data_IF_893573652989
#
_entry.id   IF_893573652989
#
_cell.length_a   1.000
_cell.length_b   1.000
_cell.length_c   1.000
_cell.angle_alpha   90.00
_cell.angle_beta   90.00
_cell.angle_gamma   90.00
#
_symmetry.space_group_name_H-M   'P 1'
#
loop_
_entity.id
_entity.type
_entity.pdbx_description
1 polymer ?
#
# COMPACT_ATOMS: atom_id res chain seq x y z
N UNK A 1 -2.37 -41.97 -13.36
CA UNK A 1 -1.98 -40.38 -14.13
C UNK A 1 -2.37 -39.78 -12.68
N UNK A 2 -1.52 -38.24 -13.01
CA UNK A 2 -1.42 -37.29 -11.66
C UNK A 2 -3.11 -37.07 -11.59
N UNK A 3 -3.68 -36.16 -12.22
CA UNK A 3 -5.46 -35.65 -12.39
C UNK A 3 -6.36 -36.82 -12.17
N UNK A 4 -5.96 -38.29 -12.30
CA UNK A 4 -6.90 -38.66 -11.40
C UNK A 4 -7.22 -38.97 -9.78
N UNK A 5 -5.98 -38.54 -9.56
CA UNK A 5 -5.83 -38.59 -8.16
C UNK A 5 -6.80 -37.81 -6.89
N UNK A 6 -7.16 -38.47 -5.99
CA UNK A 6 -8.44 -37.80 -5.15
C UNK A 6 -7.82 -36.41 -4.40
N UNK A 7 -6.53 -36.19 -4.46
CA UNK A 7 -5.66 -35.36 -4.31
C UNK A 7 -5.28 -33.98 -5.09
N UNK A 8 -5.72 -34.80 -5.80
CA UNK A 8 -6.18 -33.22 -7.42
C UNK A 8 -7.10 -32.59 -7.18
N UNK A 9 -7.03 -31.29 -7.48
CA UNK A 9 -8.17 -30.00 -7.47
C UNK A 9 -8.87 -30.47 -8.41
N UNK A 10 -10.27 -30.51 -8.48
CA UNK A 10 -11.30 -30.17 -9.15
C UNK A 10 -11.98 -29.14 -9.43
N UNK A 11 -12.89 -29.01 -10.21
CA UNK A 11 -14.03 -27.72 -10.68
C UNK A 11 -14.49 -28.06 -11.51
N UNK A 12 -15.97 -28.20 -11.39
CA UNK A 12 -16.82 -28.52 -12.70
C UNK A 12 -16.56 -29.99 -13.54
N UNK A 13 -16.21 -30.83 -12.68
CA UNK A 13 -15.94 -31.91 -12.80
C UNK A 13 -14.34 -32.36 -13.57
N UNK A 14 -13.79 -30.75 -13.76
CA UNK A 14 -12.24 -30.94 -14.55
C UNK A 14 -11.56 -31.13 -13.55
N UNK A 15 -9.83 -31.54 -13.77
CA UNK A 15 -9.17 -30.80 -12.82
C UNK A 15 -8.87 -30.04 -13.09
N UNK A 16 -7.83 -28.84 -12.27
CA UNK A 16 -7.67 -27.48 -12.28
C UNK A 16 -6.10 -27.32 -12.51
N UNK A 17 -6.38 -26.38 -13.57
CA UNK A 17 -5.04 -26.24 -14.05
C UNK A 17 -4.39 -24.69 -13.63
N UNK A 18 -3.52 -24.04 -13.31
CA UNK A 18 -3.25 -22.67 -13.20
C UNK A 18 -1.72 -22.83 -14.21
N UNK A 19 -2.18 -21.60 -14.43
CA UNK A 19 -1.60 -20.88 -15.75
C UNK A 19 -0.91 -19.37 -15.45
N UNK A 20 0.14 -19.35 -15.21
CA UNK A 20 0.70 -18.22 -14.38
C UNK A 20 1.79 -17.48 -15.67
N UNK A 21 2.26 -15.91 -15.73
CA UNK A 21 3.17 -15.29 -16.12
C UNK A 21 2.82 -15.30 -17.68
N UNK A 22 1.75 -15.01 -17.91
CA UNK A 22 1.27 -14.50 -19.52
C UNK A 22 0.48 -13.43 -19.48
N UNK A 23 0.88 -12.29 -20.44
CA UNK A 23 0.25 -10.58 -20.69
C UNK A 23 1.48 -10.10 -19.70
N UNK A 24 2.25 -10.19 -18.98
CA UNK A 24 3.07 -8.99 -18.51
C UNK A 24 4.14 -8.41 -19.65
N UNK A 25 4.40 -7.37 -19.05
CA UNK A 25 5.26 -6.56 -19.96
C UNK A 25 6.89 -6.75 -19.76
N UNK A 26 7.08 -7.40 -18.85
CA UNK A 26 8.47 -7.47 -18.28
C UNK A 26 8.84 -8.59 -18.83
N UNK A 27 8.35 -10.04 -19.67
CA UNK A 27 9.07 -11.16 -20.17
C UNK A 27 8.75 -11.96 -21.40
N UNK A 28 8.99 -12.86 -21.89
CA UNK A 28 8.82 -12.93 -23.52
C UNK A 28 7.41 -13.22 -23.54
N UNK A 29 7.20 -12.65 -24.87
CA UNK A 29 5.34 -12.32 -25.53
C UNK A 29 5.27 -13.70 -26.32
N UNK A 30 4.68 -14.93 -25.80
CA UNK A 30 4.13 -15.62 -27.13
C UNK A 30 3.39 -15.55 -28.15
N UNK A 31 2.54 -14.06 -28.29
CA UNK A 31 1.70 -13.69 -28.30
C UNK A 31 0.29 -14.09 -28.65
N UNK A 32 -1.08 -13.24 -28.25
CA UNK A 32 -2.37 -13.29 -28.44
C UNK A 32 -3.07 -15.06 -28.63
N UNK A 33 -2.36 -14.71 -29.95
CA UNK A 33 -3.08 -15.94 -31.21
C UNK A 33 -2.04 -17.65 -30.56
N UNK A 34 -1.37 -17.58 -30.34
CA UNK A 34 -0.52 -18.72 -29.76
C UNK A 34 -1.16 -19.09 -28.19
N UNK A 35 -1.71 -17.81 -27.44
CA UNK A 35 -1.93 -18.02 -26.23
C UNK A 35 -3.82 -18.55 -25.97
N UNK A 36 -4.42 -17.43 -27.04
CA UNK A 36 -5.80 -17.92 -27.40
C UNK A 36 -6.18 -19.58 -27.77
N UNK A 37 -5.04 -19.98 -28.80
CA UNK A 37 -5.03 -21.57 -28.80
C UNK A 37 -4.65 -22.27 -27.90
N UNK A 38 -3.94 -22.10 -26.69
CA UNK A 38 -3.47 -22.49 -25.84
C UNK A 38 -4.47 -23.16 -25.03
N UNK A 39 -4.86 -22.14 -24.50
CA UNK A 39 -5.53 -22.17 -23.46
C UNK A 39 -7.41 -22.94 -23.79
N UNK A 40 -7.70 -22.76 -25.33
CA UNK A 40 -8.97 -23.25 -26.12
C UNK A 40 -8.53 -24.88 -26.24
N UNK A 41 -7.15 -24.97 -26.17
CA UNK A 41 -7.00 -26.78 -25.94
C UNK A 41 -6.76 -27.27 -24.90
N UNK A 42 -6.62 -26.60 -24.04
CA UNK A 42 -6.57 -27.06 -21.97
C UNK A 42 -7.66 -26.85 -22.03
N UNK A 43 -8.56 -26.54 -22.05
CA UNK A 43 -10.24 -25.97 -21.73
C UNK A 43 -10.81 -27.41 -22.24
N UNK A 44 -10.86 -28.27 -22.99
CA UNK A 44 -11.33 -29.27 -23.52
C UNK A 44 -11.36 -30.46 -22.28
N UNK A 45 -9.79 -30.16 -21.65
CA UNK A 45 -9.62 -31.18 -20.58
C UNK A 45 -9.40 -30.56 -18.90
N UNK A 46 -9.41 -29.78 -19.12
CA UNK A 46 -9.40 -28.61 -17.76
C UNK A 46 -9.79 -27.51 -17.51
N UNK A 47 -10.05 -27.06 -15.76
CA UNK A 47 -10.46 -25.95 -15.74
C UNK A 47 -9.20 -25.15 -15.32
N UNK A 48 -8.80 -24.46 -16.47
CA UNK A 48 -8.18 -23.19 -16.26
C UNK A 48 -7.98 -21.75 -15.50
N UNK A 49 -6.90 -21.93 -14.80
CA UNK A 49 -6.95 -20.76 -13.73
C UNK A 49 -5.69 -20.06 -14.51
N UNK A 50 -6.15 -18.85 -14.94
CA UNK A 50 -4.88 -17.41 -15.95
C UNK A 50 -4.45 -16.65 -14.32
N UNK A 51 -3.16 -17.04 -13.80
CA UNK A 51 -2.74 -15.61 -13.37
C UNK A 51 -2.07 -14.54 -14.15
N UNK A 52 -2.80 -12.97 -14.11
CA UNK A 52 -2.37 -12.23 -14.97
C UNK A 52 -1.66 -11.01 -14.46
N UNK A 53 -1.11 -10.23 -15.10
CA UNK A 53 -0.88 -9.01 -14.42
C UNK A 53 -1.88 -8.08 -13.76
N UNK A 54 -1.76 -6.74 -12.42
CA UNK A 54 -2.68 -6.35 -12.10
C UNK A 54 -3.04 -5.32 -13.01
N UNK A 55 -2.91 -4.75 -13.91
CA UNK A 55 -3.61 -3.48 -15.30
C UNK A 55 -4.05 -4.59 -16.40
N UNK A 56 -4.03 -6.17 -16.20
CA UNK A 56 -4.71 -6.71 -17.20
C UNK A 56 -6.13 -6.08 -18.09
N UNK A 57 -6.98 -5.86 -17.43
CA UNK A 57 -8.43 -5.33 -18.13
C UNK A 57 -7.93 -3.88 -18.84
N UNK A 58 -6.69 -3.19 -18.15
CA UNK A 58 -6.51 -1.80 -19.05
C UNK A 58 -5.47 -1.42 -20.05
N UNK A 59 -4.34 -2.71 -19.44
CA UNK A 59 -3.15 -3.20 -21.07
C UNK A 59 -2.35 -2.41 -20.43
N UNK A 60 -1.77 -1.86 -19.45
CA UNK A 60 -0.84 -0.59 -18.80
C UNK A 60 -0.16 -1.02 -17.99
N UNK A 61 0.58 -0.46 -17.59
CA UNK A 61 1.95 -0.39 -16.97
C UNK A 61 2.17 -2.03 -16.19
N UNK A 62 2.16 -3.35 -15.85
CA UNK A 62 2.51 -4.36 -15.72
C UNK A 62 1.88 -5.32 -17.33
N UNK A 63 0.58 -5.03 -17.73
CA UNK A 63 0.66 -5.63 -18.36
C UNK A 63 0.81 -5.04 -19.85
N UNK A 64 0.69 -6.17 -20.76
CA UNK A 64 0.31 -6.01 -22.77
C UNK A 64 -0.58 -5.35 -22.64
N UNK A 65 -0.68 -5.06 -23.93
CA UNK A 65 -1.99 -4.13 -24.71
C UNK A 65 -2.57 -5.27 -25.52
N UNK A 66 -3.59 -5.64 -25.94
CA UNK A 66 -4.11 -6.28 -26.69
C UNK A 66 -4.66 -7.43 -26.34
N UNK A 67 -4.42 -7.74 -24.61
CA UNK A 67 -4.55 -9.34 -24.32
C UNK A 67 -5.80 -9.68 -24.05
N UNK A 68 -6.95 -8.78 -23.47
CA UNK A 68 -8.45 -9.31 -23.62
C UNK A 68 -9.33 -10.32 -23.93
N UNK A 69 -8.38 -11.05 -25.42
CA UNK A 69 -8.89 -12.09 -26.12
C UNK A 69 -8.17 -13.34 -25.08
N UNK A 70 -6.93 -13.34 -24.81
CA UNK A 70 -6.76 -14.09 -24.25
C UNK A 70 -7.41 -14.36 -22.96
N UNK A 71 -7.69 -13.18 -21.93
CA UNK A 71 -8.30 -13.38 -20.83
C UNK A 71 -9.57 -13.86 -20.47
N UNK A 72 -10.22 -13.02 -22.06
CA UNK A 72 -11.57 -13.95 -21.94
C UNK A 72 -11.80 -15.54 -22.19
N UNK A 73 -10.14 -16.42 -22.61
CA UNK A 73 -10.61 -17.42 -22.77
C UNK A 73 -10.43 -18.35 -21.64
N UNK A 74 -9.97 -17.36 -20.39
CA UNK A 74 -9.82 -18.78 -19.04
C UNK A 74 -11.42 -19.03 -18.63
N UNK A 75 -11.16 -19.97 -17.39
CA UNK A 75 -12.43 -20.35 -16.80
C UNK A 75 -12.54 -19.13 -15.67
N UNK A 76 -10.95 -19.17 -14.98
CA UNK A 76 -10.84 -18.40 -13.88
C UNK A 76 -9.68 -17.17 -14.13
N UNK A 77 -9.94 -15.64 -13.79
CA UNK A 77 -8.72 -14.93 -13.78
C UNK A 77 -8.02 -14.49 -12.29
N UNK A 78 -7.13 -14.91 -12.13
CA UNK A 78 -6.56 -13.99 -10.86
C UNK A 78 -5.23 -12.87 -11.10
N UNK A 79 -5.38 -12.21 -10.62
CA UNK A 79 -4.92 -10.96 -10.62
C UNK A 79 -3.57 -10.77 -9.90
N UNK A 80 -2.06 -10.84 -10.25
CA UNK A 80 -1.27 -11.07 -8.87
C UNK A 80 -1.33 -9.43 -8.69
N UNK A 81 -0.80 -9.06 -7.66
CA UNK A 81 -1.13 -8.43 -6.57
C UNK A 81 0.11 -8.20 -5.71
N UNK A 82 0.92 -8.52 -5.36
CA UNK A 82 1.83 -9.13 -4.63
C UNK A 82 2.60 -7.49 -4.94
N UNK A 83 3.82 -6.76 -3.98
CA UNK A 83 4.23 -5.55 -4.15
C UNK A 83 3.30 -4.43 -5.07
N UNK A 84 1.47 -4.26 -4.93
CA UNK A 84 1.47 -3.25 -5.69
C UNK A 84 0.49 -2.56 -4.81
N UNK A 85 0.31 -2.51 -3.49
CA UNK A 85 0.11 -1.96 -2.55
C UNK A 85 0.92 -1.83 -1.27
N UNK A 86 1.19 -0.93 0.15
CA UNK A 86 2.35 -1.06 1.10
C UNK A 86 1.42 -1.18 2.77
N UNK A 87 0.36 0.31 1.87
CA UNK A 87 -0.85 -0.10 3.46
C UNK A 87 -2.03 -0.69 3.23
N UNK A 88 -2.54 -0.48 4.29
CA UNK A 88 -4.06 -1.15 4.56
C UNK A 88 -5.09 -0.46 3.79
N UNK A 89 -4.55 1.05 3.93
CA UNK A 89 -5.76 2.62 3.24
C UNK A 89 -5.54 1.81 1.57
N UNK A 90 -4.42 1.50 0.96
CA UNK A 90 -4.22 1.44 -0.95
C UNK A 90 -5.34 0.13 -0.85
N UNK A 91 -5.03 -0.97 -0.03
CA UNK A 91 -5.98 -2.16 -0.42
C UNK A 91 -7.08 -2.00 -0.73
N UNK A 92 -7.98 -0.98 0.18
CA UNK A 92 -9.46 -0.71 -0.31
C UNK A 92 -9.38 0.32 -1.31
N UNK A 93 -8.43 1.07 -1.58
CA UNK A 93 -8.59 2.20 -2.89
C UNK A 93 -8.14 0.91 -4.13
N UNK A 94 -7.00 0.25 -3.73
CA UNK A 94 -7.10 -0.94 -5.18
C UNK A 94 -8.33 -1.65 -5.19
N UNK A 95 -8.82 -2.28 -4.51
CA UNK A 95 -10.82 -2.58 -4.68
C UNK A 95 -12.16 -1.86 -5.43
N UNK A 96 -11.58 -0.85 -4.47
CA UNK A 96 -12.66 0.47 -5.25
C UNK A 96 -12.83 0.50 -6.48
N UNK A 97 -11.45 1.06 -6.94
CA UNK A 97 -10.91 1.81 -7.80
C UNK A 97 -10.49 1.22 -9.41
N UNK A 98 -9.91 -0.30 -9.08
CA UNK A 98 -9.94 -1.20 -10.01
C UNK A 98 -10.27 -2.33 -10.03
N UNK A 99 -10.16 -3.32 -8.95
CA UNK A 99 -10.74 -4.37 -8.78
C UNK A 99 -12.38 -4.56 -9.11
N UNK A 100 -12.81 -3.61 -8.89
CA UNK A 100 -14.37 -3.83 -8.77
C UNK A 100 -14.94 -3.96 -10.74
N UNK A 101 -14.12 -2.97 -11.30
CA UNK A 101 -14.15 -3.08 -12.54
C UNK A 101 -13.94 -4.35 -13.28
N UNK A 102 -12.68 -5.02 -13.03
CA UNK A 102 -11.90 -6.08 -12.96
C UNK A 102 -13.17 -7.69 -12.86
N UNK A 103 -13.65 -7.29 -11.69
CA UNK A 103 -14.42 -7.89 -11.08
C UNK A 103 -16.00 -8.11 -12.02
N UNK A 104 -16.41 -6.74 -12.53
CA UNK A 104 -17.61 -6.50 -13.44
C UNK A 104 -17.68 -7.32 -14.72
N UNK A 105 -16.22 -7.07 -15.43
CA UNK A 105 -15.35 -7.57 -16.43
C UNK A 105 -15.61 -9.06 -16.84
N UNK A 106 -15.02 -10.14 -15.48
CA UNK A 106 -15.52 -11.33 -15.27
C UNK A 106 -16.97 -11.72 -15.45
N UNK A 107 -17.47 -11.18 -14.45
CA UNK A 107 -19.24 -11.41 -14.50
C UNK A 107 -19.88 -11.14 -15.92
N UNK A 108 -19.61 -10.84 -16.53
CA UNK A 108 -19.93 -10.11 -17.61
C UNK A 108 -19.45 -11.13 -18.94
N UNK A 109 -18.20 -11.65 -18.70
CA UNK A 109 -17.76 -12.66 -19.70
C UNK A 109 -17.81 -14.42 -19.04
N UNK A 110 -18.13 -14.31 -18.24
CA UNK A 110 -18.92 -15.53 -17.42
C UNK A 110 -17.13 -16.53 -16.87
N UNK A 111 -16.56 -15.47 -16.54
CA UNK A 111 -15.33 -15.67 -16.21
C UNK A 111 -15.39 -15.74 -14.27
N UNK A 112 -14.60 -16.83 -13.83
CA UNK A 112 -14.34 -16.49 -12.01
C UNK A 112 -13.86 -15.71 -11.55
N UNK A 113 -13.75 -15.05 -10.80
CA UNK A 113 -12.30 -14.26 -10.39
C UNK A 113 -12.22 -14.67 -8.91
N UNK A 114 -10.64 -15.07 -8.92
CA UNK A 114 -9.55 -15.05 -7.73
C UNK A 114 -8.38 -14.19 -7.18
N UNK A 115 -8.91 -13.40 -6.45
CA UNK A 115 -8.03 -12.15 -6.17
C UNK A 115 -6.62 -13.10 -5.10
N UNK A 116 -5.23 -12.30 -5.20
CA UNK A 116 -4.41 -12.51 -4.82
C UNK A 116 -4.34 -12.53 -3.50
N UNK A 117 -3.83 -12.48 -2.18
CA UNK A 117 -3.41 -12.01 -1.09
C UNK A 117 -2.57 -12.13 -0.34
N UNK A 118 -1.60 -11.73 0.42
CA UNK A 118 -0.33 -12.13 0.79
C UNK A 118 -0.10 -11.39 2.30
N UNK A 119 0.85 -11.94 3.53
CA UNK A 119 0.69 -11.39 4.33
C UNK A 119 1.93 -10.07 4.81
N UNK A 120 2.50 -10.14 3.75
CA UNK A 120 3.85 -8.73 3.87
C UNK A 120 4.74 -9.23 2.85
N UNK A 121 5.80 -8.51 2.96
CA UNK A 121 6.78 -8.45 1.80
C UNK A 121 8.29 -8.17 1.93
N UNK A 122 9.35 -8.53 1.77
CA UNK A 122 10.79 -8.37 2.22
C UNK A 122 11.20 -9.41 1.33
N UNK A 123 12.28 -8.49 0.33
CA UNK A 123 13.29 -9.25 -0.77
C UNK A 123 14.64 -8.50 -0.43
N UNK A 124 15.01 -8.26 0.52
CA UNK A 124 16.34 -8.03 0.68
C UNK A 124 16.89 -9.17 0.89
N UNK A 125 16.99 -10.01 1.03
CA UNK A 125 18.23 -11.12 0.81
C UNK A 125 18.02 -11.84 -0.83
N UNK A 126 17.00 -11.38 -1.23
CA UNK A 126 16.59 -11.75 -2.47
C UNK A 126 17.73 -10.45 -3.88
N UNK A 127 17.15 -9.48 -3.67
CA UNK A 127 17.57 -8.67 -4.12
C UNK A 127 19.25 -8.34 -3.51
N UNK A 128 19.47 -8.27 -2.57
CA UNK A 128 20.98 -7.83 -1.98
C UNK A 128 20.94 -6.60 -1.59
N UNK A 129 19.74 -5.62 -1.41
CA UNK A 129 19.72 -4.46 -0.96
C UNK A 129 19.27 -3.77 0.15
N UNK A 130 19.65 -3.10 1.26
CA UNK A 130 18.71 -3.05 2.30
C UNK A 130 17.34 -1.95 2.28
N UNK A 131 17.28 -1.58 1.57
CA UNK A 131 16.02 -0.83 1.17
C UNK A 131 15.14 -1.50 1.07
N UNK A 132 15.27 -2.81 0.20
CA UNK A 132 14.19 -4.03 0.55
C UNK A 132 13.94 -4.70 1.71
N UNK A 133 14.33 -4.31 2.71
CA UNK A 133 14.18 -5.04 4.33
C UNK A 133 12.35 -4.63 4.50
N UNK A 134 11.55 -5.71 4.84
CA UNK A 134 9.85 -5.56 5.41
C UNK A 134 9.29 -4.35 4.72
N UNK A 135 9.87 -4.06 3.32
CA UNK A 135 9.06 -2.77 2.67
C UNK A 135 7.31 -2.78 3.01
N UNK A 136 6.83 -4.19 2.78
CA UNK A 136 5.15 -4.00 3.38
C UNK A 136 5.13 -4.57 4.76
N UNK A 137 4.98 -4.31 5.36
CA UNK A 137 5.01 -4.86 7.05
C UNK A 137 4.27 -5.33 7.36
N UNK A 138 4.12 -6.76 7.84
CA UNK A 138 2.88 -7.67 7.70
C UNK A 138 1.84 -7.20 9.18
N UNK A 139 2.25 -6.48 9.96
CA UNK A 139 1.50 -5.74 11.21
C UNK A 139 0.53 -6.74 11.88
N UNK A 140 1.21 -7.27 12.49
CA UNK A 140 0.77 -8.54 13.09
C UNK A 140 -0.83 -9.24 12.41
N UNK A 141 -0.58 -9.53 10.91
CA UNK A 141 -1.95 -10.15 10.12
C UNK A 141 -2.70 -8.64 9.94
N UNK A 142 -2.26 -7.73 10.12
CA UNK A 142 -3.20 -7.03 9.65
C UNK A 142 -3.35 -6.40 8.33
N UNK A 143 -2.55 -6.47 7.71
CA UNK A 143 -1.90 -6.12 6.21
C UNK A 143 -2.89 -7.23 5.51
N UNK A 144 -2.67 -8.57 6.02
CA UNK A 144 -3.25 -9.40 5.56
C UNK A 144 -5.35 -9.82 5.50
N UNK A 145 -5.69 -9.36 7.18
CA UNK A 145 -6.82 -8.97 7.05
C UNK A 145 -7.73 -8.25 6.47
N UNK A 146 -7.04 -7.12 5.77
CA UNK A 146 -7.55 -6.24 5.21
C UNK A 146 -7.82 -6.65 3.68
N UNK A 147 -7.30 -7.49 3.18
CA UNK A 147 -7.21 -7.62 1.79
C UNK A 147 -8.16 -9.32 1.87
N UNK A 148 -8.21 -9.76 2.84
CA UNK A 148 -9.34 -10.75 2.97
C UNK A 148 -10.76 -10.19 3.71
N UNK A 149 -10.79 -9.04 4.02
CA UNK A 149 -11.94 -8.23 4.09
C UNK A 149 -12.29 -7.56 2.97
N UNK A 150 -11.59 -6.68 2.64
CA UNK A 150 -12.06 -5.92 0.57
C UNK A 150 -12.22 -7.23 -0.50
N UNK A 151 -11.44 -8.29 -0.37
CA UNK A 151 -11.64 -8.96 -1.40
C UNK A 151 -13.12 -9.95 -1.46
N UNK A 152 -13.21 -10.63 -0.12
CA UNK A 152 -14.65 -11.20 -0.11
C UNK A 152 -16.11 -10.32 -0.28
N UNK A 153 -15.91 -9.39 -0.34
CA UNK A 153 -17.20 -8.49 -1.14
C UNK A 153 -17.52 -8.69 -2.60
N UNK A 154 -16.47 -9.30 -3.31
CA UNK A 154 -17.15 -9.49 -4.28
C UNK A 154 -17.06 -10.86 -4.88
N UNK A 155 -17.16 -11.91 -4.04
CA UNK A 155 -17.63 -13.13 -3.58
C UNK A 155 -16.75 -14.04 -4.80
N UNK A 156 -15.40 -13.54 -5.03
CA UNK A 156 -14.58 -14.63 -5.62
C UNK A 156 -14.70 -16.10 -5.20
N UNK A 157 -14.12 -17.03 -6.57
CA UNK A 157 -14.34 -18.53 -6.56
C UNK A 157 -13.44 -19.06 -5.18
N UNK A 158 -12.23 -18.58 -4.97
CA UNK A 158 -11.45 -19.03 -4.22
C UNK A 158 -10.24 -17.05 -3.99
N UNK A 159 -9.93 -17.02 -2.86
CA UNK A 159 -8.85 -16.36 -2.63
C UNK A 159 -7.18 -17.60 -2.82
N UNK A 160 -6.39 -16.54 -3.60
CA UNK A 160 -5.06 -17.21 -3.58
C UNK A 160 -3.96 -16.38 -2.86
N UNK A 161 -3.54 -17.54 -1.54
CA UNK A 161 -2.49 -16.69 -0.79
C UNK A 161 -1.23 -17.02 -1.47
N UNK A 162 -0.96 -15.86 -1.38
CA UNK A 162 0.86 -15.80 -1.98
C UNK A 162 2.01 -15.21 -0.28
N UNK A 163 2.49 -16.55 -0.39
CA UNK A 163 2.52 -17.76 -0.43
C UNK A 163 2.73 -18.24 0.80
N UNK A 164 2.66 -20.24 0.21
CA UNK A 164 3.05 -21.16 1.17
C UNK A 164 4.25 -20.67 2.58
N UNK A 165 5.73 -21.21 1.54
CA UNK A 165 6.86 -20.77 2.08
C UNK A 165 7.85 -19.98 0.81
N UNK A 166 6.94 -19.10 0.10
CA UNK A 166 8.04 -18.39 -0.60
C UNK A 166 8.85 -17.09 0.79
N UNK A 167 10.13 -18.02 0.96
CA UNK A 167 10.57 -17.01 2.00
C UNK A 167 11.62 -15.79 1.52
N UNK A 168 12.05 -16.23 0.88
CA UNK A 168 12.97 -15.34 -0.19
C UNK A 168 12.34 -13.89 -0.53
N UNK A 169 11.13 -13.83 -0.97
CA UNK A 169 10.10 -12.62 -1.09
C UNK A 169 9.90 -11.94 0.32
N UNK A 170 9.45 -12.92 1.65
CA UNK A 170 8.95 -12.71 2.59
C UNK A 170 7.19 -12.94 2.47
N UNK A 171 7.31 -13.51 1.75
CA UNK A 171 5.40 -13.74 2.10
C UNK A 171 4.90 -14.75 1.81
N UNK A 172 5.74 -15.94 2.82
CA UNK A 172 5.09 -16.87 3.34
C UNK A 172 4.24 -17.01 4.48
N UNK A 173 3.82 -17.94 4.49
CA UNK A 173 2.39 -18.25 5.66
C UNK A 173 3.00 -19.12 6.60
N UNK A 174 3.80 -20.11 5.89
CA UNK A 174 4.17 -21.22 6.78
C UNK A 174 4.96 -21.07 8.31
N UNK A 175 5.39 -21.80 9.09
CA UNK A 175 6.06 -21.48 10.33
C UNK A 175 7.50 -20.78 10.27
N UNK A 176 7.91 -19.91 10.85
CA UNK A 176 8.92 -18.85 10.13
C UNK A 176 8.84 -18.71 11.78
N UNK A 177 10.18 -18.02 11.69
CA UNK A 177 10.93 -17.48 13.38
C UNK A 177 10.11 -16.83 14.17
N UNK A 178 9.93 -16.82 14.63
CA UNK A 178 9.06 -15.85 16.28
C UNK A 178 10.21 -14.49 16.06
N UNK A 179 11.75 -14.48 16.16
CA UNK A 179 12.19 -13.27 16.30
C UNK A 179 13.28 -13.34 14.94
N UNK A 180 13.47 -11.89 14.78
CA UNK A 180 14.33 -11.32 14.15
C UNK A 180 15.61 -11.74 13.82
N UNK A 181 16.52 -11.88 13.32
CA UNK A 181 17.57 -12.11 13.45
C UNK A 181 18.77 -11.46 12.61
N UNK A 182 20.08 -10.69 13.25
CA UNK A 182 20.59 -10.42 12.13
C UNK A 182 22.23 -11.10 13.06
N UNK A 183 22.72 -11.65 11.52
CA UNK A 183 23.86 -12.58 11.65
C UNK A 183 25.06 -11.13 11.34
N UNK A 184 25.95 -10.99 12.47
CA UNK A 184 27.30 -10.37 12.23
C UNK A 184 27.79 -11.09 11.20
N UNK A 185 27.96 -12.62 10.88
CA UNK A 185 28.68 -13.13 9.58
C UNK A 185 27.89 -14.06 9.40
N UNK A 186 27.30 -13.78 7.98
CA UNK A 186 26.76 -14.64 7.39
C UNK A 186 27.76 -15.59 6.53
N UNK A 187 27.40 -16.62 5.83
CA UNK A 187 28.26 -17.39 4.28
C UNK A 187 28.81 -16.28 3.78
N UNK A 188 30.27 -15.87 3.42
CA UNK A 188 30.52 -15.40 2.49
C UNK A 188 30.72 -15.53 0.91
N UNK A 189 29.34 -14.88 0.56
CA UNK A 189 29.34 -14.97 -0.97
C UNK A 189 29.93 -14.26 -1.54
N UNK A 190 30.60 -14.98 -2.88
CA UNK A 190 32.10 -14.66 -3.37
C UNK A 190 31.76 -13.01 -4.03
N UNK A 191 30.63 -13.09 -4.75
CA UNK A 191 30.25 -11.71 -5.52
C UNK A 191 29.66 -10.57 -4.42
N UNK A 192 29.49 -11.09 -3.18
CA UNK A 192 29.13 -9.79 -2.03
C UNK A 192 29.85 -9.68 -0.85
N UNK A 193 30.85 -8.61 -1.04
CA UNK A 193 32.01 -8.93 0.43
C UNK A 193 31.06 -8.35 1.32
N UNK A 194 31.21 -8.55 2.67
CA UNK A 194 30.56 -8.02 3.37
C UNK A 194 29.32 -8.05 4.24
N UNK A 195 28.36 -8.84 3.09
CA UNK A 195 27.19 -8.67 3.29
C UNK A 195 26.48 -8.87 5.10
N UNK A 196 26.09 -8.80 5.44
CA UNK A 196 25.14 -8.48 6.85
C UNK A 196 23.88 -9.27 6.37
N UNK A 197 23.31 -10.47 7.10
CA UNK A 197 22.20 -11.41 7.01
C UNK A 197 21.30 -11.13 7.93
N UNK A 198 20.25 -10.37 7.16
CA UNK A 198 18.88 -10.03 8.46
C UNK A 198 17.46 -11.00 8.30
N UNK A 199 17.53 -11.67 8.83
CA UNK A 199 16.16 -12.60 9.10
C UNK A 199 15.12 -11.82 9.65
N UNK A 200 14.34 -11.63 8.64
CA UNK A 200 12.40 -11.04 9.09
C UNK A 200 12.01 -12.35 10.12
N UNK A 201 11.74 -11.87 11.53
CA UNK A 201 10.84 -12.62 12.11
C UNK A 201 9.49 -11.69 12.29
N UNK A 202 8.85 -12.63 12.83
CA UNK A 202 7.52 -12.39 13.22
C UNK A 202 7.22 -10.79 14.22
N UNK A 203 8.36 -10.92 14.96
CA UNK A 203 8.03 -9.70 16.06
C UNK A 203 8.82 -8.60 15.15
N UNK A 204 9.25 -8.53 13.86
CA UNK A 204 9.52 -6.99 12.89
C UNK A 204 8.29 -5.60 13.03
N UNK A 205 7.44 -6.73 13.31
CA UNK A 205 6.51 -5.26 13.42
C UNK A 205 6.01 -4.60 14.65
N UNK A 206 7.27 -4.93 15.74
CA UNK A 206 6.83 -4.80 17.26
C UNK A 206 6.10 -5.44 18.03
N UNK A 207 5.48 -7.07 18.20
CA UNK A 207 4.11 -7.57 17.96
C UNK A 207 4.97 -9.18 18.23
N UNK A 208 4.93 -9.87 19.52
CA UNK A 208 5.70 -11.12 19.62
C UNK A 208 4.08 -12.04 19.36
N UNK A 209 4.52 -12.84 18.04
CA UNK A 209 3.34 -13.81 17.31
C UNK A 209 4.52 -14.81 17.67
N UNK A 210 3.22 -15.94 17.78
CA UNK A 210 3.92 -17.36 17.85
C UNK A 210 4.11 -17.90 16.13
N UNK A 211 5.19 -19.05 15.93
CA UNK A 211 5.59 -19.35 15.13
C UNK A 211 4.60 -19.48 13.70
N UNK A 212 3.32 -19.92 13.72
CA UNK A 212 1.98 -20.72 13.18
C UNK A 212 1.05 -19.47 12.88
N UNK A 213 1.61 -18.08 13.34
CA UNK A 213 0.34 -17.24 13.20
C UNK A 213 -0.58 -17.03 11.94
N UNK A 214 0.23 -16.73 11.15
CA UNK A 214 -0.28 -16.65 9.54
C UNK A 214 -1.10 -18.25 9.39
N UNK A 215 -0.86 -19.24 9.51
CA UNK A 215 -1.04 -20.75 9.55
C UNK A 215 -2.98 -20.09 9.57
N UNK A 216 -2.34 -20.04 11.38
CA UNK A 216 -3.70 -19.73 11.79
C UNK A 216 -4.72 -18.49 11.49
N UNK A 217 -4.20 -17.72 10.97
CA UNK A 217 -4.90 -16.24 10.30
C UNK A 217 -5.68 -16.85 9.37
N UNK A 218 -5.01 -17.58 8.38
CA UNK A 218 -5.93 -18.05 6.55
C UNK A 218 -6.43 -19.10 7.43
N UNK A 219 -6.46 -19.95 8.14
CA UNK A 219 -7.64 -21.02 8.27
C UNK A 219 -8.71 -20.62 8.71
N UNK A 220 -8.40 -19.58 10.03
CA UNK A 220 -9.74 -18.24 10.28
C UNK A 220 -10.44 -17.93 9.19
N UNK A 221 -9.76 -17.18 8.38
CA UNK A 221 -10.40 -16.40 7.18
C UNK A 221 -11.08 -17.54 5.82
N UNK A 222 -10.62 -18.88 5.80
CA UNK A 222 -11.15 -19.79 5.43
C UNK A 222 -12.71 -20.99 5.75
N UNK A 223 -12.38 -20.84 6.96
CA UNK A 223 -13.65 -20.99 7.84
C UNK A 223 -14.65 -20.27 7.87
N UNK A 224 -14.76 -18.82 8.17
CA UNK A 224 -15.70 -17.82 7.62
C UNK A 224 -15.93 -17.72 6.05
N UNK A 225 -14.96 -18.05 5.46
CA UNK A 225 -15.00 -17.69 3.90
C UNK A 225 -16.05 -19.12 3.24
N UNK A 226 -15.64 -20.04 3.86
CA UNK A 226 -16.18 -21.24 3.43
C UNK A 226 -18.06 -21.47 3.82
N UNK A 227 -18.84 -20.35 5.06
CA UNK A 227 -19.59 -19.97 5.57
C UNK A 227 -20.29 -19.28 4.38
N UNK A 228 -19.44 -18.06 3.50
CA UNK A 228 -20.33 -17.21 3.03
C UNK A 228 -20.40 -17.74 1.40
N UNK A 229 -19.85 -18.91 0.46
CA UNK A 229 -19.57 -19.27 -0.41
C UNK A 229 -20.61 -20.68 -0.40
N UNK A 230 -21.09 -20.79 0.70
CA UNK A 230 -22.07 -21.94 0.63
C UNK A 230 -23.33 -21.83 -0.04
N UNK A 231 -22.94 -22.61 -1.81
CA UNK A 231 -24.42 -22.69 -2.58
C UNK A 231 -25.59 -22.77 -1.91
N UNK A 232 -25.99 -23.44 -0.85
CA UNK A 232 -27.03 -23.66 -0.35
C UNK A 232 -27.98 -21.96 0.46
N UNK A 233 -26.98 -21.17 0.48
CA UNK A 233 -27.90 -19.97 1.54
C UNK A 233 -27.65 -19.24 0.77
N UNK A 234 -28.79 -18.87 -0.07
CA UNK A 234 -29.50 -17.26 -0.20
C UNK A 234 -28.89 -16.22 0.78
N UNK A 235 -28.16 -16.00 0.67
CA UNK A 235 -27.65 -14.72 2.13
C UNK A 235 -28.41 -13.49 1.75
N UNK A 236 -28.99 -13.26 2.13
CA UNK A 236 -29.25 -11.61 2.07
C UNK A 236 -28.14 -10.82 1.77
N UNK A 237 -27.88 -9.35 2.12
CA UNK A 237 -27.45 -8.26 1.82
C UNK A 237 -26.94 -7.74 3.52
N UNK A 238 -27.78 -8.33 4.23
CA UNK A 238 -27.87 -8.30 5.61
C UNK A 238 -26.32 -9.71 6.30
N UNK A 239 -25.83 -10.21 5.90
CA UNK A 239 -24.64 -10.95 6.52
C UNK A 239 -23.40 -10.44 5.37
N UNK A 240 -23.60 -9.09 4.32
CA UNK A 240 -22.35 -8.63 3.89
C UNK A 240 -21.94 -7.51 5.34
N UNK A 241 -22.86 -6.92 6.45
CA UNK A 241 -22.46 -6.49 7.50
C UNK A 241 -21.44 -6.99 8.34
N UNK A 242 -21.99 -8.73 8.56
CA UNK A 242 -21.42 -9.47 9.29
C UNK A 242 -19.98 -10.08 8.63
N UNK A 243 -19.65 -9.79 7.22
CA UNK A 243 -18.53 -9.99 6.43
C UNK A 243 -17.56 -8.27 6.79
N UNK A 244 -18.22 -7.17 6.93
CA UNK A 244 -17.69 -6.42 7.37
C UNK A 244 -17.12 -6.31 8.90
N UNK A 245 -18.02 -6.77 9.87
CA UNK A 245 -17.59 -7.29 10.95
C UNK A 245 -16.33 -8.65 11.48
N UNK A 246 -16.55 -9.00 10.00
CA UNK A 246 -15.22 -10.43 10.30
C UNK A 246 -14.39 -10.44 12.11
N UNK A 247 -14.84 -10.99 12.50
CA UNK A 247 -14.38 -10.87 14.05
C UNK A 247 -12.72 -10.91 13.82
N UNK A 248 -11.98 -10.02 13.62
CA UNK A 248 -10.48 -9.70 13.77
C UNK A 248 -10.18 -10.11 14.84
N UNK A 249 -8.90 -11.56 14.83
CA UNK A 249 -8.75 -11.87 16.05
C UNK A 249 -7.88 -10.70 17.17
N UNK A 250 -8.19 -11.46 18.18
CA UNK A 250 -7.66 -10.27 19.14
C UNK A 250 -6.79 -9.55 19.49
N UNK A 251 -5.48 -10.08 18.93
CA UNK A 251 -4.10 -9.76 18.62
C UNK A 251 -3.84 -8.96 17.49
N UNK A 252 -4.58 -8.81 16.59
CA UNK A 252 -4.66 -7.95 15.39
C UNK A 252 -5.54 -6.92 15.59
N UNK A 253 -6.86 -7.74 16.63
CA UNK A 253 -7.17 -6.16 17.18
C UNK A 253 -6.76 -4.75 17.75
N UNK A 254 -6.07 -5.98 18.76
CA UNK A 254 -4.56 -5.19 19.88
C UNK A 254 -3.89 -4.57 19.47
N UNK A 255 -2.69 -4.96 18.63
CA UNK A 255 -2.42 -4.15 17.45
C UNK A 255 -3.33 -3.07 16.79
N UNK A 256 -3.88 -3.09 16.39
CA UNK A 256 -4.87 -1.78 15.49
C UNK A 256 -5.01 -0.85 16.32
N UNK A 257 -5.17 -1.35 17.90
CA UNK A 257 -5.20 -0.32 19.11
C UNK A 257 -4.52 0.25 19.44
N UNK A 258 -3.12 -0.49 19.47
CA UNK A 258 -2.02 0.30 19.38
C UNK A 258 -1.09 0.76 18.64
N UNK A 259 -2.00 0.60 17.58
CA UNK A 259 -1.54 1.73 16.51
C UNK A 259 -1.93 2.93 16.71
N UNK A 260 -3.55 2.63 16.42
CA UNK A 260 -4.27 4.31 17.02
C UNK A 260 -3.86 4.82 18.47
N UNK A 261 -3.63 4.36 19.14
CA UNK A 261 -2.54 4.99 20.33
C UNK A 261 -1.68 5.70 20.66
N UNK A 262 -0.71 5.18 19.06
CA UNK A 262 0.72 5.31 19.32
C UNK A 262 0.32 6.90 18.06
N UNK A 263 -0.54 6.73 16.84
CA UNK A 263 -0.48 7.85 16.22
C UNK A 263 -1.18 9.07 16.58
N UNK A 264 -2.32 8.73 18.24
CA UNK A 264 -2.69 9.99 18.48
C UNK A 264 -1.77 10.57 19.73
N UNK A 265 -0.65 9.88 20.46
CA UNK A 265 0.57 10.60 21.14
C UNK A 265 1.60 10.93 20.38
N UNK A 266 1.59 10.70 19.00
CA UNK A 266 2.68 11.44 17.80
C UNK A 266 1.60 12.73 17.45
N UNK A 267 0.46 12.75 17.17
CA UNK A 267 0.00 13.75 16.72
C UNK A 267 -0.40 14.84 18.23
N UNK A 268 -0.40 14.01 18.90
CA UNK A 268 -0.46 15.09 20.30
C UNK A 268 1.25 15.78 20.54
N UNK A 269 2.37 14.63 20.37
CA UNK A 269 3.54 15.77 19.93
C UNK A 269 3.82 16.72 19.39
N UNK A 270 3.53 16.47 17.70
CA UNK A 270 3.21 17.56 16.75
C UNK A 270 2.03 18.67 17.06
N UNK A 271 0.86 18.30 17.73
CA UNK A 271 0.67 19.79 18.11
C UNK A 271 0.91 20.20 19.24
N UNK A 272 1.88 19.93 20.18
CA UNK A 272 2.83 20.33 20.74
C UNK A 272 3.87 21.37 20.62
N UNK A 273 4.99 20.41 19.73
CA UNK A 273 5.75 21.02 18.64
C UNK A 273 5.23 22.44 17.85
N UNK A 274 4.07 22.31 17.41
CA UNK A 274 3.90 23.44 16.60
C UNK A 274 2.94 24.80 17.49
N UNK A 275 2.46 24.21 18.48
CA UNK A 275 2.09 25.50 19.88
C UNK A 275 3.48 25.97 20.50
N UNK A 276 4.53 25.41 20.62
CA UNK A 276 5.40 26.35 20.68
C UNK A 276 6.53 27.09 19.75
N UNK A 277 5.97 26.65 18.11
CA UNK A 277 6.57 27.47 17.16
C UNK A 277 5.56 28.79 17.12
N UNK A 278 4.27 28.30 17.15
CA UNK A 278 2.98 29.76 17.81
C UNK A 278 3.28 30.51 18.78
N UNK A 279 3.67 30.16 20.10
CA UNK A 279 4.23 31.15 21.00
C UNK A 279 5.71 31.43 20.87
N UNK A 280 6.46 30.76 20.52
CA UNK A 280 8.23 31.42 20.39
C UNK A 280 7.88 32.55 19.17
N UNK A 281 7.39 32.41 17.86
CA UNK A 281 7.65 33.45 16.55
C UNK A 281 6.62 33.84 16.29
N UNK A 282 5.49 33.46 16.86
CA UNK A 282 3.80 35.04 16.47
C UNK A 282 3.76 35.09 18.14
N UNK A 283 3.96 34.86 18.76
CA UNK A 283 3.84 35.16 20.38
C UNK A 283 2.21 34.75 20.95
N UNK A 284 1.50 34.20 20.22
CA UNK A 284 0.50 33.81 20.79
C UNK A 284 0.04 32.02 20.70
N UNK A 285 -1.03 31.82 21.41
CA UNK A 285 -1.37 30.74 21.09
C UNK A 285 -1.83 30.26 19.93
N UNK A 286 -1.62 28.91 19.25
CA UNK A 286 -1.85 28.58 17.70
C UNK A 286 -3.51 28.36 17.63
N UNK A 287 -3.96 28.80 16.89
CA UNK A 287 -5.45 28.68 16.63
C UNK A 287 -5.82 26.82 15.79
N UNK A 288 -6.65 26.34 16.42
CA UNK A 288 -7.11 25.04 16.17
C UNK A 288 -6.44 24.66 15.04
N UNK A 289 -7.03 25.32 13.53
CA UNK A 289 -6.65 24.95 12.24
C UNK A 289 -5.60 25.22 11.93
N UNK A 290 -4.88 26.11 11.93
CA UNK A 290 -3.24 26.16 11.91
C UNK A 290 -2.63 24.87 12.77
N UNK A 291 -2.65 24.96 13.84
CA UNK A 291 -1.86 23.55 14.83
C UNK A 291 -2.53 22.47 14.50
N UNK A 292 -3.78 22.25 13.53
CA UNK A 292 -3.97 20.79 12.90
C UNK A 292 -3.06 20.92 11.50
N UNK A 293 -3.31 21.79 10.80
CA UNK A 293 -2.60 21.94 9.79
C UNK A 293 -1.11 21.89 9.64
N UNK A 294 -0.23 22.49 10.65
CA UNK A 294 1.44 22.02 10.77
C UNK A 294 1.89 20.91 11.46
N UNK A 295 0.68 20.26 11.81
CA UNK A 295 1.32 18.94 12.90
C UNK A 295 0.72 18.25 11.83
N UNK A 296 -0.12 18.02 11.13
CA UNK A 296 -0.15 17.45 9.71
C UNK A 296 1.05 17.36 8.74
N UNK A 297 2.06 18.54 8.72
CA UNK A 297 2.86 18.80 7.92
C UNK A 297 4.02 18.15 8.76
N UNK A 298 4.07 18.39 9.82
CA UNK A 298 5.02 17.23 10.88
C UNK A 298 5.20 15.98 10.72
N UNK A 299 3.81 15.60 10.56
CA UNK A 299 3.71 13.49 10.52
C UNK A 299 3.95 13.48 8.74
N UNK A 300 3.97 14.29 7.93
CA UNK A 300 4.35 14.24 6.49
C UNK A 300 5.53 14.48 6.02
N UNK A 301 6.34 14.53 7.10
CA UNK A 301 7.99 14.27 6.90
C UNK A 301 8.18 16.01 7.27
N UNK A 302 7.70 17.07 7.27
CA UNK A 302 8.11 17.85 7.05
C UNK A 302 9.14 18.70 8.22
N UNK A 303 10.34 19.33 8.01
CA UNK A 303 10.80 19.38 9.34
C UNK A 303 10.43 20.72 10.06
N UNK A 304 10.43 20.71 11.53
CA UNK A 304 10.20 21.62 11.90
C UNK A 304 10.85 22.61 11.65
N UNK A 305 11.70 22.95 11.80
CA UNK A 305 12.20 24.21 11.14
C UNK A 305 12.19 24.84 9.88
N UNK A 306 11.83 24.38 9.35
CA UNK A 306 11.20 24.82 8.01
C UNK A 306 9.63 25.68 8.29
N UNK A 307 8.86 24.78 9.33
CA UNK A 307 7.34 25.07 9.82
C UNK A 307 7.74 26.21 10.40
N UNK A 308 9.03 26.21 11.37
CA UNK A 308 9.38 27.86 12.01
C UNK A 308 9.36 28.90 10.97
N UNK A 309 10.09 28.87 9.90
CA UNK A 309 10.68 29.32 8.89
C UNK A 309 9.23 29.75 8.67
N UNK A 310 8.39 29.23 7.80
CA UNK A 310 6.79 29.49 6.91
C UNK A 310 5.98 30.63 8.44
N UNK A 311 6.37 30.23 9.63
CA UNK A 311 5.42 31.34 10.44
C UNK A 311 6.25 32.50 10.65
N UNK A 312 7.57 32.78 10.84
CA UNK A 312 8.90 33.82 9.98
C UNK A 312 8.39 34.51 9.26
N UNK A 313 7.75 33.91 8.01
CA UNK A 313 7.81 34.65 6.57
C UNK A 313 6.76 35.20 6.53
N UNK A 314 5.60 34.73 7.68
CA UNK A 314 4.09 34.69 7.61
C UNK A 314 3.99 36.72 7.42
N UNK A 315 3.07 36.92 6.96
CA UNK A 315 1.95 38.47 7.08
C UNK A 315 2.10 38.66 8.63
N UNK A 316 1.48 37.60 9.18
CA UNK A 316 1.31 37.75 10.68
C UNK A 316 2.68 38.37 11.85
N UNK A 317 3.75 37.76 11.34
CA UNK A 317 5.00 37.92 11.80
C UNK A 317 5.93 39.37 11.44
N UNK A 318 5.51 39.70 9.82
CA UNK A 318 5.68 40.94 9.84
C UNK A 318 5.14 42.38 10.03
N UNK A 319 3.61 42.18 10.64
CA UNK A 319 2.94 43.04 11.40
C UNK A 319 3.13 43.00 12.97
N UNK A 320 3.66 41.94 13.59
CA UNK A 320 4.21 41.79 14.85
C UNK A 320 5.71 42.98 14.96
N UNK A 321 6.07 42.62 13.83
CA UNK A 321 7.82 43.73 13.74
C UNK A 321 7.52 44.99 13.88
N UNK A 322 6.41 44.88 12.96
CA UNK A 322 6.26 46.75 12.58
C UNK A 322 5.33 47.34 13.34
N UNK A 323 4.68 46.99 14.29
CA UNK A 323 4.30 46.65 15.69
C UNK A 323 5.07 47.09 17.18
N UNK A 324 5.92 46.48 17.16
CA UNK A 324 7.21 46.42 18.19
C UNK A 324 8.20 47.49 17.74
N UNK A 325 8.06 47.84 16.63
CA UNK A 325 8.82 48.92 16.19
C UNK A 325 8.37 50.27 15.98
N UNK A 326 7.04 50.35 16.28
CA UNK A 326 6.22 51.72 16.58
C UNK A 326 6.23 51.48 17.98
N UNK A 327 6.10 50.93 18.83
CA UNK A 327 6.60 50.53 19.96
C UNK A 327 7.59 51.33 20.52
N UNK A 328 8.37 51.05 20.13
CA UNK A 328 9.99 51.22 20.62
C UNK A 328 10.41 52.76 20.14
N UNK A 329 9.57 53.60 19.15
CA UNK A 329 9.69 55.02 18.55
C UNK A 329 8.38 55.36 19.20
N UNK A 330 7.37 54.88 19.70
CA UNK A 330 6.48 55.76 20.44
C UNK A 330 7.49 55.69 22.06
N UNK A 331 7.26 55.07 22.48
CA UNK A 331 8.17 55.06 23.60
C UNK A 331 9.37 56.04 23.30
N UNK A 332 10.00 55.98 22.86
CA UNK A 332 11.30 57.32 22.86
C UNK A 332 10.93 58.15 22.10
N UNK A 333 9.60 58.32 22.04
CA UNK A 333 8.78 59.92 21.35
C UNK A 333 8.25 60.10 22.76
N UNK A 334 7.84 59.18 23.81
CA UNK A 334 7.35 60.10 25.09
C UNK A 334 7.91 60.84 26.12
N UNK A 335 9.54 60.95 25.68
CA UNK A 335 10.77 61.44 26.09
C UNK A 335 11.00 62.97 25.87
N UNK A 336 9.71 63.49 25.05
CA UNK A 336 9.41 64.92 24.06
C UNK A 336 7.91 65.13 23.93
N UNK A 337 7.99 66.79 24.40
CA UNK A 337 6.08 66.78 24.42
C UNK A 337 5.11 67.10 22.89
N UNK A 338 4.03 66.65 23.24
CA UNK A 338 2.91 66.11 22.27
C UNK A 338 3.09 67.35 20.80
N UNK A 339 2.39 66.96 19.78
CA UNK A 339 1.44 67.34 18.93
C UNK A 339 2.25 65.95 17.82
N UNK A 340 0.57 65.58 17.00
CA UNK A 340 -0.56 66.37 17.13
C UNK A 340 -1.62 65.51 15.74
N UNK A 341 -2.85 64.76 16.12
CA UNK A 341 -3.55 63.91 15.32
C UNK A 341 -3.43 63.92 13.80
N UNK A 342 -3.49 62.30 13.56
CA UNK A 342 -5.27 62.31 12.68
C UNK A 342 -5.23 60.82 12.55
N UNK A 343 -6.85 60.19 12.50
CA UNK A 343 -6.95 58.85 12.60
C UNK A 343 -7.45 58.67 10.85
N UNK A 344 -6.81 57.14 10.30
CA UNK A 344 -7.75 56.32 9.28
C UNK A 344 -7.73 54.97 9.76
N UNK A 345 -9.00 54.72 9.34
CA UNK A 345 -9.49 53.29 9.59
C UNK A 345 -9.79 53.05 8.01
N UNK A 346 -9.21 51.61 7.66
CA UNK A 346 -9.34 51.22 6.13
C UNK A 346 -8.23 49.51 6.09
N UNK A 347 -9.39 48.40 5.78
CA UNK A 347 -9.81 47.40 5.99
C UNK A 347 -9.36 46.13 6.23
N UNK A 348 -9.62 44.78 6.85
CA UNK A 348 -9.13 43.64 6.48
C UNK A 348 -8.34 42.90 5.61
N UNK A 349 -7.55 42.37 5.31
CA UNK A 349 -7.17 41.42 3.91
C UNK A 349 -8.12 40.08 3.90
N UNK A 350 -7.75 39.59 2.83
CA UNK A 350 -8.31 38.26 2.91
C UNK A 350 -7.95 37.10 2.68
N UNK A 351 -8.19 35.92 2.62
CA UNK A 351 -7.28 34.53 2.80
C UNK A 351 -6.47 34.71 1.06
N UNK A 352 -5.67 34.38 0.86
CA UNK A 352 -4.67 34.14 -0.43
C UNK A 352 -4.94 32.93 -1.05
N UNK A 353 -5.86 32.43 -2.32
CA UNK A 353 -5.83 31.53 -2.94
C UNK A 353 -4.78 31.74 -3.98
N UNK A 354 -3.81 30.62 -4.11
CA UNK A 354 -3.09 30.55 -5.37
C UNK A 354 -3.41 29.51 -6.10
N UNK A 355 -3.64 30.06 -7.54
CA UNK A 355 -3.68 28.97 -8.75
C UNK A 355 -2.80 27.83 -9.52
N UNK A 356 -2.41 27.35 -10.24
CA UNK A 356 -1.80 26.51 -10.42
C UNK A 356 -0.85 26.94 -11.66
N UNK A 357 0.26 26.40 -12.05
CA UNK A 357 0.88 26.91 -13.10
C UNK A 357 2.66 26.36 -13.33
N UNK A 358 2.93 25.35 -13.70
CA UNK A 358 4.83 25.13 -14.14
C UNK A 358 4.44 24.45 -15.02
N UNK A 359 4.91 24.20 -16.14
CA UNK A 359 4.93 23.83 -17.61
C UNK A 359 6.32 22.34 -17.55
N UNK A 360 5.82 21.62 -17.92
CA UNK A 360 7.20 20.85 -18.28
C UNK A 360 7.73 20.96 -19.73
N UNK A 361 9.04 20.83 -19.58
CA UNK A 361 10.14 21.03 -21.12
C UNK A 361 10.90 19.79 -21.19
N UNK A 362 10.38 19.17 -22.31
CA UNK A 362 11.47 17.91 -22.82
C UNK A 362 12.94 18.14 -23.06
N UNK A 363 13.83 17.59 -23.20
CA UNK A 363 15.19 17.56 -23.98
C UNK A 363 15.25 15.90 -24.17
N UNK A 364 16.02 15.85 -25.56
CA UNK A 364 16.20 14.64 -26.10
C UNK A 364 17.83 13.73 -25.71
N UNK A 365 17.93 13.42 -25.72
CA UNK A 365 19.33 12.72 -26.17
C UNK A 365 19.50 10.96 -25.91
N UNK A 366 19.15 10.72 -27.55
CA UNK A 366 19.22 9.16 -27.93
C UNK A 366 20.52 8.92 -27.89
N UNK A 367 21.21 7.29 -27.35
CA UNK A 367 22.22 6.69 -27.93
C UNK A 367 22.44 5.25 -28.08
N UNK A 368 22.52 4.90 -29.68
CA UNK A 368 22.05 3.28 -29.90
C UNK A 368 23.71 2.87 -29.55
N UNK A 369 23.30 1.72 -28.87
CA UNK A 369 24.50 0.81 -29.15
C UNK A 369 23.92 -0.99 -29.58
N UNK A 370 24.62 -1.33 -30.98
CA UNK A 370 23.65 -2.47 -30.98
C UNK A 370 24.18 -4.12 -30.41
N UNK A 371 24.16 -5.10 -30.39
CA UNK A 371 24.82 -6.05 -30.19
C UNK A 371 25.81 -6.54 -30.68
N UNK A 372 26.49 -7.37 -30.04
CA UNK A 372 27.44 -8.88 -30.54
C UNK A 372 27.29 -9.98 -29.62
N UNK A 373 26.97 -10.71 -30.46
CA UNK A 373 26.62 -12.38 -30.30
C UNK A 373 27.84 -13.40 -29.73
N UNK A 374 27.30 -14.49 -29.55
CA UNK A 374 28.50 -15.69 -29.39
C UNK A 374 28.54 -16.00 -27.88
N UNK A 375 28.43 -17.04 -27.04
CA UNK A 375 28.00 -18.39 -27.78
C UNK A 375 29.13 -19.41 -27.16
N UNK A 376 28.71 -20.04 -26.31
CA UNK A 376 29.78 -21.47 -25.95
C UNK A 376 28.76 -21.90 -25.04
#
# INVERSE_FOLDING_TARGET
QLTSSSSYLHHEGKPVLGLWGFGFSDRPDPGVNQLVKLIHDLKQTAYVVGGCPTYWRQGINDSLEGYHDVYRMFDCLSPWTVGRYVHRAEVSDYYQTLFKDDAAFCDENHISIAPVAWPGFSEMNLKRTENSYNVVPRQAGAFLWEQFRACVTFKPLFVYVAMFDEIDEGTAIFKVSEKSVILDRGPVHPDVPNQFYRFLGLDADGVSLPSDWYMRLVGKFAQAFSEIIAPDKQYSLCHLHEIQGMDMPDRVRSYLKGLVENQNLEYERARQEVRECYRKILMREGDPEGVSHYSQCLLRGVAISQIEQWMYDSPERKLLEFRSSRRIVEENNYARPHEGVLSHVLPRPAVAKCLPGVGLSFSKSTKIVLADNLGS
#
